data_IF_453145892741
#
_entry.id   IF_453145892741
#
_cell.length_a   1.000
_cell.length_b   1.000
_cell.length_c   1.000
_cell.angle_alpha   90.00
_cell.angle_beta   90.00
_cell.angle_gamma   90.00
#
_symmetry.space_group_name_H-M   'P 1'
#
loop_
_entity.id
_entity.type
_entity.pdbx_description
1 polymer ?
#
# COMPACT_ATOMS: atom_id res chain seq x y z
N UNK A 1 -12.58 28.96 -3.54
CA UNK A 1 -13.74 28.65 -3.39
C UNK A 1 -13.74 28.08 -1.58
N UNK A 2 -14.36 28.79 -0.97
CA UNK A 2 -14.65 28.40 0.72
C UNK A 2 -15.29 26.92 1.02
N UNK A 3 -14.06 26.09 0.66
CA UNK A 3 -14.29 24.22 0.76
C UNK A 3 -14.48 23.37 2.02
N UNK A 4 -15.97 24.16 2.67
CA UNK A 4 -16.46 23.28 3.74
C UNK A 4 -16.09 22.53 3.97
N UNK A 5 -15.54 22.14 5.03
CA UNK A 5 -15.09 21.19 5.74
C UNK A 5 -15.88 19.52 5.73
N UNK A 6 -17.16 19.46 5.39
CA UNK A 6 -17.93 18.72 5.21
C UNK A 6 -18.08 17.98 3.55
N UNK A 7 -18.11 18.86 2.46
CA UNK A 7 -18.05 18.36 1.22
C UNK A 7 -16.29 17.45 1.16
N UNK A 8 -15.54 17.92 1.69
CA UNK A 8 -14.28 16.87 1.88
C UNK A 8 -14.34 15.61 2.16
N UNK A 9 -15.30 15.43 3.92
CA UNK A 9 -15.27 14.54 4.31
C UNK A 9 -16.48 13.72 3.85
N UNK A 10 -17.49 14.18 2.65
CA UNK A 10 -18.34 13.33 2.34
C UNK A 10 -17.32 12.35 0.49
N UNK A 11 -16.24 13.77 0.05
CA UNK A 11 -15.65 12.80 -0.91
C UNK A 11 -15.05 11.70 -0.40
N UNK A 12 -14.26 11.94 0.66
CA UNK A 12 -13.35 10.91 1.54
C UNK A 12 -13.97 9.63 1.63
N UNK A 13 -15.09 9.81 2.24
CA UNK A 13 -16.12 8.45 2.34
C UNK A 13 -16.69 7.92 1.29
N UNK A 14 -16.93 8.45 0.17
CA UNK A 14 -17.31 7.86 -0.95
C UNK A 14 -16.29 7.59 -1.68
N UNK A 15 -14.92 7.89 -1.59
CA UNK A 15 -13.84 6.98 -1.94
C UNK A 15 -13.49 6.29 -1.61
N UNK A 16 -13.57 6.12 -0.02
CA UNK A 16 -13.40 4.78 0.85
C UNK A 16 -14.18 3.84 0.23
N UNK A 17 -15.61 3.86 -0.05
CA UNK A 17 -16.29 3.05 -0.17
C UNK A 17 -16.63 2.17 -1.39
N UNK A 18 -16.19 3.55 -2.55
CA UNK A 18 -15.79 2.86 -3.68
C UNK A 18 -14.25 1.16 -3.57
N UNK A 19 -13.39 1.89 -2.71
CA UNK A 19 -12.40 1.45 -2.00
C UNK A 19 -12.62 -0.05 -1.94
N UNK A 20 -13.83 -0.09 -0.88
CA UNK A 20 -14.73 -1.55 -0.37
C UNK A 20 -15.15 -1.88 -1.78
N UNK A 21 -15.62 -2.08 -2.89
CA UNK A 21 -15.65 -2.77 -3.90
C UNK A 21 -15.09 -3.80 -4.21
N UNK A 22 -15.06 -5.02 -4.66
CA UNK A 22 -14.30 -6.20 -4.39
C UNK A 22 -13.67 -6.01 -5.93
N UNK A 23 -13.85 -4.97 -6.68
CA UNK A 23 -13.48 -5.51 -8.03
C UNK A 23 -12.08 -4.42 -8.30
N UNK A 24 -11.85 -4.16 -7.20
CA UNK A 24 -10.39 -3.03 -6.80
C UNK A 24 -9.39 -3.78 -6.26
N UNK A 25 -8.63 -4.12 -7.41
CA UNK A 25 -6.92 -5.23 -6.15
C UNK A 25 -6.30 -3.79 -5.29
N UNK A 26 -5.82 -4.67 -4.25
CA UNK A 26 -5.19 -3.68 -3.36
C UNK A 26 -3.77 -2.47 -3.75
N UNK A 27 -3.35 -3.16 -5.31
CA UNK A 27 -2.52 -1.99 -5.64
C UNK A 27 -3.43 -0.84 -6.68
N UNK A 28 -4.13 -1.00 -7.24
CA UNK A 28 -5.11 -0.04 -7.86
C UNK A 28 -5.74 0.73 -7.45
N UNK A 29 -6.42 0.28 -6.05
CA UNK A 29 -7.07 0.80 -4.85
C UNK A 29 -5.96 2.09 -4.04
N UNK A 30 -4.93 1.75 -4.40
CA UNK A 30 -3.47 2.39 -3.77
C UNK A 30 -3.04 3.40 -4.34
N UNK A 31 -2.57 3.11 -5.56
CA UNK A 31 -2.51 4.27 -6.39
C UNK A 31 -3.43 5.30 -7.05
N UNK A 32 -5.07 4.69 -7.08
CA UNK A 32 -5.97 6.04 -6.89
C UNK A 32 -5.88 6.99 -5.98
N UNK A 33 -6.01 5.96 -4.46
CA UNK A 33 -5.69 7.12 -3.49
C UNK A 33 -4.42 7.62 -3.45
N UNK A 34 -3.73 7.28 -3.87
CA UNK A 34 -2.16 8.13 -3.99
C UNK A 34 -2.65 9.50 -4.87
N UNK A 35 -2.89 9.26 -6.08
CA UNK A 35 -3.24 10.35 -7.06
C UNK A 35 -4.88 10.95 -6.54
N UNK A 36 -5.51 11.05 -5.97
CA UNK A 36 -6.47 11.32 -4.88
C UNK A 36 -5.67 12.34 -3.86
N UNK A 37 -5.16 12.00 -3.24
CA UNK A 37 -4.28 12.38 -2.21
C UNK A 37 -2.91 13.88 -2.42
N UNK A 38 -2.82 13.37 -3.70
CA UNK A 38 -1.84 14.35 -4.21
C UNK A 38 -2.49 15.30 -5.42
N UNK A 39 -3.36 15.52 -5.17
CA UNK A 39 -4.47 16.40 -6.03
C UNK A 39 -5.39 17.09 -4.79
N UNK A 40 -5.48 16.55 -3.81
CA UNK A 40 -6.41 17.14 -2.61
C UNK A 40 -5.80 17.74 -1.13
N UNK A 41 -5.45 19.14 -1.67
CA UNK A 41 -4.23 20.18 -0.64
C UNK A 41 -5.09 20.02 1.16
N UNK A 42 -4.29 19.44 1.76
CA UNK A 42 -4.30 18.70 2.90
C UNK A 42 -5.28 19.86 3.75
N UNK A 43 -6.29 18.66 4.28
CA UNK A 43 -7.06 18.73 5.47
C UNK A 43 -6.85 18.28 7.04
N UNK A 44 -6.51 16.65 6.72
CA UNK A 44 -6.77 15.53 7.46
C UNK A 44 -5.19 15.30 8.04
N UNK A 45 -4.08 15.48 7.97
CA UNK A 45 -2.87 15.03 8.04
C UNK A 45 -2.93 14.64 9.19
N UNK A 46 -3.18 14.52 10.27
CA UNK A 46 -2.92 13.82 11.50
C UNK A 46 -3.92 12.98 12.09
N UNK A 47 -4.97 12.79 11.68
CA UNK A 47 -6.10 11.76 11.98
C UNK A 47 -5.75 10.37 10.92
N UNK A 48 -5.66 11.09 9.69
CA UNK A 48 -5.36 9.43 8.65
C UNK A 48 -4.44 8.73 8.90
N UNK A 49 -3.07 9.01 9.49
CA UNK A 49 -1.72 8.66 9.83
C UNK A 49 -2.95 7.04 10.51
N UNK A 50 -3.47 7.70 11.79
CA UNK A 50 -3.66 6.96 12.96
C UNK A 50 -4.56 5.55 12.21
N UNK A 51 -5.49 6.50 11.70
CA UNK A 51 -6.32 5.32 11.03
C UNK A 51 -6.15 4.23 10.31
N UNK A 52 -5.10 4.94 9.29
CA UNK A 52 -4.62 4.08 8.05
C UNK A 52 -3.71 3.03 8.78
N UNK A 53 -2.81 3.60 10.26
CA UNK A 53 -1.95 2.32 10.76
C UNK A 53 -2.51 1.20 11.28
N UNK A 54 -3.91 1.73 11.74
CA UNK A 54 -4.73 0.91 12.56
C UNK A 54 -5.51 -0.20 11.85
N UNK A 55 -5.72 0.45 10.39
CA UNK A 55 -6.40 -0.67 9.53
C UNK A 55 -5.72 -1.23 9.23
N UNK A 56 -4.35 -1.07 8.74
CA UNK A 56 -3.56 -1.80 8.14
C UNK A 56 -3.20 -2.63 8.71
N UNK A 57 -2.71 -2.95 10.47
CA UNK A 57 -2.86 -3.95 11.00
C UNK A 57 -3.82 -4.41 12.04
N UNK A 58 -4.67 -4.22 11.36
CA UNK A 58 -6.07 -5.10 11.00
C UNK A 58 -6.04 -6.01 9.97
N UNK A 59 -6.05 -5.45 9.17
CA UNK A 59 -5.69 -6.33 7.72
C UNK A 59 -4.66 -7.12 7.71
N UNK A 60 -3.14 -6.71 8.66
CA UNK A 60 -2.55 -7.52 8.32
C UNK A 60 -2.37 -9.05 9.27
N UNK A 61 -3.32 -8.83 10.78
CA UNK A 61 -3.88 -9.48 11.70
C UNK A 61 -4.34 -10.27 10.61
N UNK A 62 -5.60 -10.01 10.44
CA UNK A 62 -6.52 -10.83 9.60
C UNK A 62 -6.21 -11.79 9.04
N UNK A 63 -5.84 -10.99 7.63
CA UNK A 63 -4.56 -11.88 6.57
C UNK A 63 -3.67 -12.95 6.99
N UNK A 64 -3.18 -12.85 8.36
CA UNK A 64 -2.51 -13.67 9.29
C UNK A 64 -3.09 -15.29 9.51
N UNK A 65 -4.17 -14.52 10.06
CA UNK A 65 -5.12 -15.71 10.76
C UNK A 65 -6.04 -16.87 9.63
N UNK A 66 -6.06 -16.12 8.37
CA UNK A 66 -6.99 -16.55 7.52
C UNK A 66 -5.83 -17.34 6.85
N UNK A 67 -5.04 -17.57 6.88
CA UNK A 67 -3.97 -18.48 6.22
C UNK A 67 -2.97 -19.64 6.72
N UNK A 68 -3.34 -20.12 6.06
CA UNK A 68 -2.73 -21.85 6.64
C UNK A 68 -1.22 -21.54 7.20
N UNK A 69 -0.85 -22.10 8.57
CA UNK A 69 0.43 -21.84 9.02
C UNK A 69 1.33 -22.86 7.98
N UNK A 70 0.67 -23.80 7.50
CA UNK A 70 1.71 -24.53 7.06
C UNK A 70 1.67 -23.64 5.39
N UNK A 71 0.92 -23.81 4.93
CA UNK A 71 0.63 -23.20 3.04
C UNK A 71 1.60 -21.44 3.77
N UNK A 72 1.75 -20.93 4.75
CA UNK A 72 2.57 -19.80 5.64
C UNK A 72 4.04 -20.14 5.03
N UNK A 73 4.43 -21.14 5.86
CA UNK A 73 5.30 -21.77 5.91
C UNK A 73 6.23 -21.84 4.85
N UNK A 74 5.65 -22.73 3.96
CA UNK A 74 5.88 -22.80 2.90
C UNK A 74 6.65 -21.85 1.92
N UNK A 75 5.44 -20.86 1.87
CA UNK A 75 5.42 -19.86 0.87
C UNK A 75 6.48 -18.62 1.36
N UNK A 76 6.28 -19.09 2.71
CA UNK A 76 7.86 -18.20 3.61
C UNK A 76 9.37 -18.51 3.05
N UNK A 77 9.33 -19.42 3.28
CA UNK A 77 10.82 -20.50 2.73
C UNK A 77 11.09 -20.32 1.73
N UNK A 78 10.39 -20.82 0.01
CA UNK A 78 10.43 -20.25 -1.18
C UNK A 78 10.46 -18.44 -1.10
N UNK A 79 9.63 -17.71 -0.89
CA UNK A 79 9.75 -16.52 -0.83
C UNK A 79 11.27 -15.67 -0.26
N UNK A 80 11.54 -16.35 1.13
CA UNK A 80 12.66 -16.06 1.75
C UNK A 80 14.04 -16.00 0.36
N UNK A 81 14.42 -17.23 -0.21
CA UNK A 81 15.22 -17.34 -1.37
C UNK A 81 14.95 -16.62 -2.54
N UNK A 82 13.66 -16.21 -2.93
CA UNK A 82 13.48 -15.54 -3.97
C UNK A 82 14.06 -14.07 -3.90
N UNK A 83 13.38 -13.46 -2.50
CA UNK A 83 14.32 -12.05 -2.15
C UNK A 83 15.34 -11.80 -2.06
N UNK A 84 15.76 -13.04 -1.41
CA UNK A 84 17.68 -12.86 -1.31
C UNK A 84 18.29 -12.59 -2.67
N UNK A 85 18.10 -13.69 -3.78
CA UNK A 85 18.73 -13.82 -5.09
C UNK A 85 17.84 -12.44 -5.32
N UNK A 86 16.71 -12.02 -5.44
CA UNK A 86 16.37 -10.59 -6.36
C UNK A 86 17.07 -9.49 -6.07
N UNK A 87 17.12 -9.49 -4.40
CA UNK A 87 18.14 -7.99 -3.96
C UNK A 87 19.57 -8.17 -4.52
N UNK A 88 19.86 -9.54 -4.10
CA UNK A 88 21.44 -9.45 -5.02
C UNK A 88 21.54 -9.44 -6.65
N UNK A 89 20.78 -9.37 -7.13
CA UNK A 89 20.46 -9.44 -8.74
C UNK A 89 20.10 -7.98 -8.75
N UNK A 90 19.49 -7.16 -8.55
CA UNK A 90 18.92 -5.65 -8.68
C UNK A 90 20.17 -5.02 -8.05
N UNK A 91 20.94 -4.90 -6.66
CA UNK A 91 22.11 -4.65 -6.54
C UNK A 91 23.11 -4.64 -7.80
N UNK A 92 23.53 -5.96 -8.28
CA UNK A 92 24.50 -6.31 -9.19
C UNK A 92 24.33 -5.24 -10.67
N UNK A 93 22.85 -5.43 -10.86
CA UNK A 93 22.38 -4.52 -12.04
C UNK A 93 23.01 -3.06 -11.50
N UNK A 94 22.28 -2.87 -10.93
CA UNK A 94 22.72 -1.28 -10.55
C UNK A 94 23.68 -0.77 -9.88
N UNK A 95 24.95 -1.51 -9.60
CA UNK A 95 26.10 -1.53 -9.76
C UNK A 95 26.59 -1.49 -10.94
N UNK A 96 26.61 -2.12 -12.01
CA UNK A 96 27.10 -2.54 -13.37
C UNK A 96 26.92 -1.01 -13.86
N UNK A 97 25.16 -0.91 -13.87
CA UNK A 97 24.99 0.40 -14.62
C UNK A 97 25.58 1.99 -13.70
N UNK A 98 25.62 1.64 -13.01
CA UNK A 98 26.29 2.96 -11.63
C UNK A 98 27.95 2.83 -12.33
N UNK A 99 28.66 1.87 -12.46
CA UNK A 99 29.54 2.27 -13.24
C UNK A 99 29.90 2.37 -14.71
N UNK A 100 29.04 1.84 -15.58
CA UNK A 100 28.77 2.07 -16.94
C UNK A 100 28.03 3.45 -17.32
N UNK A 101 27.67 4.38 -16.09
CA UNK A 101 27.34 5.84 -16.47
C UNK A 101 28.23 6.69 -15.80
N UNK A 102 29.33 5.74 -15.22
CA UNK A 102 30.63 6.91 -14.79
C UNK A 102 32.12 6.86 -15.75
#
# INVERSE_FOLDING_TARGET
MELSLNTRRIVFVLGALFCLLPFMAAPLALLMGLIFAQLMKHPFLQFNQKATNLLLKVSVVGLGFGMNVFSAMKVGKEGLLFTVVSIFGVLLLGFILGKFSK
#
